data_IF_074152024038
#
_entry.id   IF_074152024038
#
_cell.length_a   1.000
_cell.length_b   1.000
_cell.length_c   1.000
_cell.angle_alpha   90.00
_cell.angle_beta   90.00
_cell.angle_gamma   90.00
#
_symmetry.space_group_name_H-M   'P 1'
#
loop_
_entity.id
_entity.type
_entity.pdbx_description
1 polymer ?
#
# COMPACT_ATOMS: atom_id res chain seq x y z
N UNK A 1 -25.51 13.37 22.14
CA UNK A 1 -25.56 12.56 20.49
C UNK A 1 -24.33 13.29 19.51
N UNK A 2 -24.17 14.86 19.81
CA UNK A 2 -23.36 15.18 19.03
C UNK A 2 -21.34 14.73 18.81
N UNK A 3 -21.07 14.15 20.75
CA UNK A 3 -19.80 13.57 20.73
C UNK A 3 -19.93 11.96 20.24
N UNK A 4 -20.95 11.10 19.88
CA UNK A 4 -20.13 10.15 19.13
C UNK A 4 -20.23 10.17 17.64
N UNK A 5 -20.77 11.16 16.88
CA UNK A 5 -20.88 11.23 15.65
C UNK A 5 -19.27 11.82 14.97
N UNK A 6 -18.91 12.87 16.04
CA UNK A 6 -17.43 13.35 15.65
C UNK A 6 -16.22 12.28 16.12
N UNK A 7 -16.88 11.18 17.18
CA UNK A 7 -15.76 10.36 17.53
C UNK A 7 -15.57 9.34 16.27
N UNK A 8 -16.76 8.96 15.26
CA UNK A 8 -16.58 8.26 14.41
C UNK A 8 -15.90 8.73 13.33
N UNK A 9 -16.89 9.76 12.63
CA UNK A 9 -16.10 10.25 11.72
C UNK A 9 -14.26 10.98 11.53
N UNK A 10 -13.84 11.41 12.05
CA UNK A 10 -12.42 11.31 12.48
C UNK A 10 -11.48 10.04 11.80
N UNK A 11 -11.58 8.82 13.31
CA UNK A 11 -10.90 7.37 12.72
C UNK A 11 -11.02 6.77 10.87
N UNK A 12 -12.71 6.58 11.31
CA UNK A 12 -13.48 6.48 10.27
C UNK A 12 -12.82 6.83 8.23
N UNK A 13 -12.40 8.22 8.32
CA UNK A 13 -12.37 8.74 7.36
C UNK A 13 -10.75 8.08 6.35
N UNK A 14 -9.71 7.53 7.67
CA UNK A 14 -8.43 7.02 7.41
C UNK A 14 -8.51 5.86 7.69
N UNK A 15 -9.69 4.97 8.11
CA UNK A 15 -10.15 3.05 8.43
C UNK A 15 -10.93 3.42 7.30
N UNK A 16 -11.20 3.37 6.47
CA UNK A 16 -12.29 3.09 5.52
C UNK A 16 -11.79 1.57 5.03
N UNK A 17 -10.57 1.60 5.20
CA UNK A 17 -9.52 0.48 4.06
C UNK A 17 -9.03 -0.05 4.75
N UNK A 18 -9.71 -1.12 5.66
CA UNK A 18 -9.30 -2.16 6.97
C UNK A 18 -8.90 -3.28 6.70
N UNK A 19 -8.19 -4.46 7.14
CA UNK A 19 -6.66 -4.87 7.18
C UNK A 19 -7.73 -5.97 6.10
N UNK A 20 -8.76 -6.58 5.83
CA UNK A 20 -9.05 -7.27 4.89
C UNK A 20 -8.80 -7.04 3.79
N UNK A 21 -9.59 -5.62 3.45
CA UNK A 21 -8.96 -4.55 1.76
C UNK A 21 -7.70 -4.70 1.62
N UNK A 22 -6.65 -4.48 2.89
CA UNK A 22 -5.29 -4.04 2.53
C UNK A 22 -4.71 -5.24 2.44
N UNK A 23 -4.94 -6.45 2.74
CA UNK A 23 -4.59 -7.93 2.11
C UNK A 23 -5.21 -8.54 0.74
N UNK A 24 -5.77 -7.38 0.55
CA UNK A 24 -6.89 -8.37 -0.46
C UNK A 24 -6.16 -7.48 -1.99
N UNK A 25 -5.69 -6.05 -1.55
CA UNK A 25 -4.90 -5.18 -2.19
C UNK A 25 -2.96 -5.88 -2.68
N UNK A 26 -3.09 -6.27 -1.63
CA UNK A 26 -1.83 -7.26 -1.79
C UNK A 26 -1.85 -8.39 -2.81
N UNK A 27 -2.99 -9.16 -2.43
CA UNK A 27 -3.18 -10.17 -3.42
C UNK A 27 -3.53 -10.56 -4.64
N UNK A 28 -4.20 -8.80 -4.90
CA UNK A 28 -3.90 -8.49 -6.08
C UNK A 28 -2.87 -7.86 -7.08
N UNK A 29 -2.13 -7.62 -6.17
CA UNK A 29 -0.79 -7.47 -7.03
C UNK A 29 0.03 -8.56 -7.47
N UNK A 30 0.47 -9.70 -6.67
CA UNK A 30 1.01 -10.96 -6.45
C UNK A 30 -0.33 -11.52 -7.95
N UNK A 31 -1.49 -11.46 -7.87
CA UNK A 31 -2.50 -12.41 -9.22
C UNK A 31 -2.02 -11.67 -10.76
N UNK A 32 -2.10 -10.20 -10.16
CA UNK A 32 -2.06 -9.67 -12.12
C UNK A 32 -0.95 -8.58 -11.84
N UNK A 33 0.00 -9.57 -12.23
CA UNK A 33 1.42 -8.69 -12.72
C UNK A 33 1.14 -7.64 -13.57
N UNK A 34 0.09 -7.00 -14.59
CA UNK A 34 -0.08 -5.95 -15.01
C UNK A 34 -0.66 -4.12 -14.57
N UNK A 35 -1.72 -5.34 -13.73
CA UNK A 35 -2.14 -3.97 -13.11
C UNK A 35 -0.63 -3.76 -11.27
N UNK A 36 0.12 -5.04 -11.21
CA UNK A 36 1.06 -4.68 -10.31
C UNK A 36 1.95 -3.30 -10.75
N UNK A 37 2.55 -3.58 -11.56
CA UNK A 37 3.18 -2.96 -12.63
C UNK A 37 2.77 -1.10 -12.48
N UNK A 38 1.37 -1.63 -12.48
CA UNK A 38 0.77 0.36 -12.93
C UNK A 38 0.96 0.88 -11.08
N UNK A 39 0.12 -0.37 -10.42
CA UNK A 39 0.45 0.03 -8.98
C UNK A 39 1.49 0.40 -8.29
N UNK A 40 2.88 -0.14 -8.98
CA UNK A 40 4.02 0.15 -8.60
C UNK A 40 4.42 1.60 -8.65
N UNK A 41 4.06 2.48 -9.60
CA UNK A 41 3.92 3.75 -9.84
C UNK A 41 3.52 4.79 -8.95
N UNK A 42 2.48 4.33 -8.41
CA UNK A 42 1.53 4.97 -6.81
C UNK A 42 1.64 4.55 -5.80
N UNK A 43 1.87 3.55 -5.30
CA UNK A 43 1.76 2.64 -4.18
C UNK A 43 3.31 2.75 -3.63
N UNK A 44 3.12 2.65 -2.36
CA UNK A 44 4.45 2.66 -1.32
C UNK A 44 3.93 1.85 -0.39
N UNK A 45 5.29 1.11 0.20
CA UNK A 45 5.14 -0.39 1.43
C UNK A 45 4.49 0.28 2.47
N UNK A 46 5.12 1.46 2.49
CA UNK A 46 4.32 2.38 3.79
C UNK A 46 2.95 2.30 3.94
N UNK A 47 2.49 2.40 3.12
CA UNK A 47 1.23 3.03 2.80
C UNK A 47 0.19 1.74 3.86
N UNK A 48 0.48 0.88 3.23
CA UNK A 48 0.24 -0.60 3.81
C UNK A 48 0.24 -0.25 5.66
N UNK A 49 -1.00 -0.41 6.19
CA UNK A 49 -1.06 -0.31 7.80
C UNK A 49 -0.60 -1.29 8.59
N UNK A 50 -0.36 -2.28 7.96
CA UNK A 50 0.45 -3.73 8.79
C UNK A 50 1.46 -4.14 8.30
N UNK A 51 2.27 -4.70 9.70
CA UNK A 51 3.69 -4.76 9.15
C UNK A 51 4.65 -5.83 8.11
N UNK A 52 3.45 -6.40 7.94
CA UNK A 52 4.17 -7.99 7.37
C UNK A 52 3.27 -7.62 5.68
N UNK A 53 2.29 -6.86 5.67
CA UNK A 53 2.17 -6.33 4.24
C UNK A 53 3.04 -4.89 3.67
N UNK A 54 3.69 -4.15 4.76
CA UNK A 54 4.78 -3.33 4.30
C UNK A 54 5.67 -3.77 3.87
N UNK A 55 6.02 -5.26 4.69
CA UNK A 55 7.46 -6.02 4.00
C UNK A 55 7.39 -7.07 2.67
N UNK A 56 6.04 -7.19 3.10
CA UNK A 56 5.82 -8.53 1.72
C UNK A 56 5.68 -7.13 0.53
N UNK A 57 4.98 -6.10 0.27
CA UNK A 57 5.10 -5.54 -0.58
C UNK A 57 6.69 -4.54 -0.73
N UNK A 58 7.28 -4.56 -0.04
CA UNK A 58 8.66 -3.57 0.14
C UNK A 58 9.70 -5.04 -0.46
N UNK A 59 9.77 -6.15 -0.48
CA UNK A 59 10.44 -7.41 -1.25
C UNK A 59 9.60 -7.73 -2.37
N UNK A 60 8.68 -7.40 -2.71
CA UNK A 60 8.08 -7.48 -3.89
C UNK A 60 8.40 -6.29 -5.06
N UNK A 61 8.13 -5.39 -4.67
CA UNK A 61 8.41 -4.06 -5.42
C UNK A 61 9.80 -4.02 -5.23
N UNK A 62 10.99 -4.21 -4.59
CA UNK A 62 12.38 -4.22 -4.90
C UNK A 62 12.91 -5.40 -5.39
N UNK A 63 12.37 -6.56 -5.80
CA UNK A 63 12.71 -7.63 -6.57
C UNK A 63 12.31 -7.30 -8.39
N UNK A 64 11.09 -6.19 -8.65
CA UNK A 64 10.66 -5.79 -9.44
C UNK A 64 11.61 -4.67 -9.94
N UNK A 65 12.28 -3.51 -8.94
CA UNK A 65 13.20 -2.90 -9.20
C UNK A 65 14.62 -3.42 -9.78
N UNK A 66 14.77 -4.67 -9.51
CA UNK A 66 15.98 -5.10 -9.79
C UNK A 66 16.37 -6.41 -11.05
N UNK A 67 15.26 -6.76 -11.27
CA UNK A 67 14.62 -7.81 -12.27
C UNK A 67 13.72 -7.23 -13.36
N UNK A 68 12.92 -6.24 -13.61
CA UNK A 68 12.24 -5.63 -14.20
C UNK A 68 10.68 -6.53 -14.70
N UNK A 69 10.62 -7.51 -13.58
CA UNK A 69 9.62 -8.82 -13.41
C UNK A 69 9.13 -8.84 -12.00
N UNK A 70 8.06 -9.15 -11.56
CA UNK A 70 7.51 -9.83 -10.12
C UNK A 70 8.02 -10.77 -10.17
N UNK A 71 8.39 -11.64 -8.80
CA UNK A 71 8.79 -12.89 -8.39
C UNK A 71 7.35 -13.58 -8.39
N UNK A 72 7.30 -14.69 -8.82
CA UNK A 72 6.54 -15.80 -8.49
C UNK A 72 6.27 -15.84 -6.45
N UNK A 73 4.72 -15.93 -6.56
CA UNK A 73 4.85 -16.31 -5.35
C UNK A 73 5.29 -17.52 -4.47
N UNK A 74 5.47 -18.28 -5.16
CA UNK A 74 6.63 -19.07 -4.53
C UNK A 74 7.75 -18.78 -4.12
N UNK A 75 8.65 -18.23 -5.47
CA UNK A 75 9.68 -17.24 -5.01
C UNK A 75 9.76 -15.98 -4.29
N UNK A 76 9.19 -15.37 -3.70
CA UNK A 76 8.89 -14.28 -2.97
C UNK A 76 8.87 -15.19 -0.81
N UNK A 77 7.69 -16.08 -1.29
CA UNK A 77 7.66 -17.08 0.10
C UNK A 77 9.38 -17.41 0.56
N UNK A 78 10.04 -18.21 -0.55
CA UNK A 78 11.59 -18.37 -0.42
C UNK A 78 12.48 -17.68 -0.14
N UNK A 79 12.18 -16.46 -0.46
CA UNK A 79 13.24 -15.18 -0.19
C UNK A 79 12.97 -14.79 0.84
N UNK A 80 11.40 -14.58 1.40
CA UNK A 80 10.99 -14.24 2.92
C UNK A 80 11.09 -14.69 3.84
N UNK A 81 11.64 -16.52 3.66
CA UNK A 81 11.21 -17.41 4.72
C UNK A 81 13.43 -17.46 4.72
N UNK A 82 13.93 -17.28 3.83
CA UNK A 82 15.23 -17.18 4.13
C UNK A 82 16.06 -16.10 5.28
N UNK A 83 15.31 -14.84 4.84
CA UNK A 83 15.74 -13.96 5.62
C UNK A 83 15.14 -13.84 7.26
N UNK A 84 14.07 -14.68 7.14
CA UNK A 84 13.14 -14.41 8.59
C UNK A 84 13.42 -15.62 9.39
N UNK A 85 14.33 -16.45 8.82
CA UNK A 85 14.80 -18.12 10.01
C UNK A 85 16.41 -17.65 10.43
N UNK A 86 16.75 -16.02 10.64
CA UNK A 86 17.99 -16.25 11.03
C UNK A 86 17.50 -15.73 12.67
N UNK A 87 18.92 -15.83 13.61
CA UNK A 87 18.95 -15.75 14.88
C UNK A 87 18.78 -13.65 15.44
N UNK A 88 17.17 -13.39 15.64
CA UNK A 88 17.48 -12.11 16.17
C UNK A 88 15.99 -11.92 15.01
N UNK A 89 15.47 -12.77 14.05
CA UNK A 89 14.63 -12.52 12.72
C UNK A 89 13.46 -12.04 14.08
N UNK A 90 12.20 -11.64 13.40
CA UNK A 90 10.92 -10.98 14.38
C UNK A 90 10.27 -12.25 14.13
N UNK A 91 9.92 -13.25 14.69
CA UNK A 91 9.10 -14.22 15.26
C UNK A 91 7.80 -13.85 14.58
N UNK A 92 7.14 -12.92 15.50
CA UNK A 92 5.90 -12.37 15.24
C UNK A 92 5.62 -11.82 13.39
N UNK A 93 6.30 -11.25 12.93
CA UNK A 93 6.30 -11.05 11.72
C UNK A 93 5.89 -12.11 10.31
N UNK A 94 7.19 -13.26 10.97
CA UNK A 94 7.15 -14.33 10.28
C UNK A 94 5.69 -15.28 10.22
N UNK A 95 5.03 -15.19 11.54
CA UNK A 95 3.46 -15.92 12.20
C UNK A 95 2.75 -15.04 11.21
N UNK A 96 2.68 -13.67 11.02
CA UNK A 96 1.58 -12.91 10.48
C UNK A 96 1.77 -13.19 8.97
N UNK A 97 2.94 -13.55 8.26
CA UNK A 97 3.09 -13.39 6.86
C UNK A 97 3.00 -15.20 6.38
N UNK A 98 2.89 -16.19 7.36
CA UNK A 98 2.91 -17.20 6.99
C UNK A 98 0.97 -17.75 7.26
N UNK A 99 0.10 -16.84 8.21
CA UNK A 99 -0.57 -17.49 8.19
C UNK A 99 -1.54 -16.20 7.16
N UNK A 100 -0.73 -15.18 6.60
CA UNK A 100 -1.75 -14.78 5.18
C UNK A 100 -2.08 -15.40 3.85
N UNK A 101 -0.30 -15.66 4.06
CA UNK A 101 0.52 -16.87 2.86
C UNK A 101 -0.96 -17.51 2.54
N UNK A 102 -1.43 -18.55 3.71
CA UNK A 102 -2.42 -19.81 3.83
C UNK A 102 -3.60 -18.99 3.76
N UNK A 103 -4.06 -17.70 4.36
CA UNK A 103 -5.20 -17.29 3.99
C UNK A 103 -5.23 -17.16 2.39
N UNK A 104 -4.28 -16.51 1.83
CA UNK A 104 -4.39 -16.06 0.00
C UNK A 104 -4.69 -17.57 -0.66
N UNK A 105 -3.91 -18.61 0.15
CA UNK A 105 -3.54 -20.20 -0.85
C UNK A 105 -5.73 -20.65 -0.79
N UNK A 106 -6.03 -20.14 0.62
CA UNK A 106 -7.55 -20.74 0.93
C UNK A 106 -8.67 -20.11 0.14
N UNK A 107 -8.17 -18.92 -0.50
CA UNK A 107 -9.11 -18.02 -1.69
C UNK A 107 -8.01 -17.69 -2.74
N UNK A 108 -7.60 -18.56 -3.78
CA UNK A 108 -6.66 -17.98 -4.71
C UNK A 108 -7.34 -16.61 -5.89
N UNK A 109 -8.72 -17.14 -5.85
CA UNK A 109 -9.81 -16.31 -6.70
C UNK A 109 -10.42 -15.41 -6.17
N UNK A 110 -10.58 -14.40 -5.03
CA UNK A 110 -11.58 -13.34 -4.77
C UNK A 110 -12.30 -12.82 -5.41
N UNK A 111 -13.81 -13.48 -5.36
CA UNK A 111 -14.66 -12.49 -6.15
C UNK A 111 -14.86 -10.80 -6.57
N UNK A 112 -14.14 -10.42 -5.07
CA UNK A 112 -14.31 -9.04 -5.15
C UNK A 112 -12.71 -7.99 -5.13
N UNK A 113 -12.34 -9.20 -6.17
CA UNK A 113 -11.00 -8.14 -6.59
C UNK A 113 -10.93 -7.25 -8.07
N UNK A 114 -11.83 -6.93 -8.58
CA UNK A 114 -12.39 -5.98 -9.21
C UNK A 114 -12.69 -4.73 -8.36
N UNK A 115 -13.38 -4.86 -7.30
CA UNK A 115 -13.80 -4.05 -6.33
C UNK A 115 -12.43 -2.85 -5.97
N UNK A 116 -11.87 -3.76 -5.08
CA UNK A 116 -10.54 -3.77 -4.79
C UNK A 116 -9.38 -3.14 -5.23
N UNK A 117 -9.78 -3.18 -6.79
CA UNK A 117 -8.86 -3.07 -7.87
C UNK A 117 -9.21 -1.35 -8.38
N UNK A 118 -10.32 -1.38 -8.53
CA UNK A 118 -10.94 0.00 -8.73
C UNK A 118 -10.78 0.89 -7.36
N UNK A 119 -10.95 0.22 -6.31
CA UNK A 119 -10.64 1.22 -4.98
C UNK A 119 -9.01 1.82 -4.34
N UNK A 120 -8.48 0.88 -4.94
CA UNK A 120 -7.15 0.83 -4.21
C UNK A 120 -6.43 2.11 -4.80
N UNK A 121 -6.39 2.73 -5.92
CA UNK A 121 -6.02 4.24 -5.89
C UNK A 121 -6.44 5.10 -5.05
N UNK A 122 -7.59 5.45 -4.43
CA UNK A 122 -8.44 6.04 -3.73
C UNK A 122 -7.60 6.09 -2.52
N UNK A 123 -7.27 4.29 -1.84
CA UNK A 123 -6.47 3.86 -0.68
C UNK A 123 -4.84 4.83 -0.90
N UNK A 124 -4.36 4.70 -1.83
CA UNK A 124 -2.99 4.82 -1.89
C UNK A 124 -3.20 6.61 -1.46
N UNK A 125 -4.13 7.27 -2.28
CA UNK A 125 -4.31 8.94 -2.16
C UNK A 125 -4.54 9.01 -0.68
N UNK A 126 -5.47 8.48 -0.24
CA UNK A 126 -5.80 8.53 0.83
C UNK A 126 -4.48 8.26 2.32
N UNK A 127 -3.96 7.34 2.10
CA UNK A 127 -2.35 7.24 2.96
C UNK A 127 -1.31 8.25 2.31
N UNK A 128 -1.32 8.67 0.69
CA UNK A 128 -0.20 9.72 0.49
C UNK A 128 -0.82 11.15 1.68
N UNK A 129 -2.52 11.23 1.51
CA UNK A 129 -2.52 12.70 2.26
C UNK A 129 -2.12 12.95 3.39
N UNK A 130 -2.78 11.33 4.28
CA UNK A 130 -2.60 11.14 5.68
C UNK A 130 -0.73 11.27 6.20
N UNK A 131 0.28 10.90 5.48
CA UNK A 131 1.82 10.98 5.49
C UNK A 131 1.95 12.72 5.34
N UNK A 132 1.32 13.41 4.25
CA UNK A 132 1.52 14.74 4.12
C UNK A 132 0.75 15.56 5.52
N UNK A 133 -0.03 14.83 5.81
CA UNK A 133 -0.41 15.88 6.75
C UNK A 133 0.27 15.76 8.45
N UNK A 134 0.79 14.25 8.12
CA UNK A 134 1.96 13.94 9.39
C UNK A 134 3.32 14.78 9.58
N UNK A 135 3.41 15.04 8.66
CA UNK A 135 4.56 15.55 7.95
C UNK A 135 4.53 17.04 8.29
N UNK A 136 3.22 17.64 7.76
CA UNK A 136 2.93 18.91 7.60
C UNK A 136 3.40 19.86 9.27
N UNK A 137 2.45 18.97 9.95
CA UNK A 137 2.59 19.32 11.68
C UNK A 137 3.79 19.90 12.21
N UNK A 138 4.76 18.88 11.57
CA UNK A 138 6.28 19.13 12.18
C UNK A 138 6.96 20.01 10.94
N UNK A 139 6.52 20.54 9.56
CA UNK A 139 6.91 21.63 9.00
C UNK A 139 6.48 23.02 9.47
N UNK A 140 5.09 22.95 10.45
CA UNK A 140 4.78 24.15 10.63
C UNK A 140 5.41 24.43 12.04
N UNK A 141 5.71 23.31 13.03
CA UNK A 141 6.39 23.60 14.13
C UNK A 141 7.95 23.98 13.76
N UNK A 142 8.46 23.86 12.60
CA UNK A 142 9.73 24.44 12.40
C UNK A 142 9.41 26.30 11.45
N UNK A 143 8.36 26.75 11.58
CA UNK A 143 8.12 27.73 10.49
C UNK A 143 8.09 27.91 9.34
N UNK A 144 8.42 26.24 8.48
CA UNK A 144 8.32 25.82 7.21
C UNK A 144 6.99 26.03 6.52
N UNK A 145 6.77 27.22 6.18
CA UNK A 145 5.16 27.48 5.47
C UNK A 145 5.18 26.90 3.97
N UNK A 146 6.23 27.37 3.25
CA UNK A 146 5.98 27.23 1.96
C UNK A 146 6.27 25.62 1.44
N UNK A 147 7.54 24.74 1.94
CA UNK A 147 7.26 23.39 2.34
C UNK A 147 6.10 22.33 2.57
N UNK A 148 4.86 23.13 3.72
CA UNK A 148 4.11 22.83 3.73
C UNK A 148 2.98 22.62 2.41
N UNK A 149 2.71 24.01 1.47
CA UNK A 149 2.07 23.80 0.50
C UNK A 149 2.55 23.25 -0.75
N UNK A 150 3.93 22.66 -0.67
CA UNK A 150 4.78 21.80 -1.86
C UNK A 150 4.33 20.75 -1.26
N UNK A 151 4.44 19.91 -0.13
CA UNK A 151 4.02 18.74 0.33
C UNK A 151 2.37 18.15 0.06
N UNK A 152 1.90 19.35 0.18
CA UNK A 152 0.41 19.06 0.26
C UNK A 152 -0.06 19.29 -1.47
N UNK A 153 0.41 19.83 -2.59
CA UNK A 153 0.23 19.78 -3.98
C UNK A 153 0.97 17.90 -4.22
N UNK A 154 2.06 18.14 -3.78
CA UNK A 154 2.45 16.64 -4.31
C UNK A 154 1.31 15.52 -3.48
N UNK A 155 0.84 15.28 -2.29
CA UNK A 155 -0.26 14.19 -1.72
C UNK A 155 -1.61 14.76 -2.40
N UNK A 156 -2.07 15.79 -3.11
CA UNK A 156 -3.16 15.35 -4.32
C UNK A 156 -2.92 15.02 -5.47
N UNK A 157 -1.83 15.06 -5.93
CA UNK A 157 -1.40 15.04 -7.68
C UNK A 157 -0.76 13.23 -7.41
N UNK A 158 -1.12 12.77 -6.11
CA UNK A 158 -0.81 11.03 -6.34
C UNK A 158 -1.81 10.57 -7.17
N UNK A 159 -1.01 10.15 -8.10
CA UNK A 159 -2.16 9.21 -9.23
C UNK A 159 -3.00 9.80 -10.52
N UNK A 160 -2.52 11.58 -10.30
CA UNK A 160 -2.44 12.26 -11.55
C UNK A 160 -2.08 11.55 -12.83
N UNK A 161 -2.09 11.79 -13.86
CA UNK A 161 -1.46 12.31 -15.25
C UNK A 161 -0.47 12.90 -15.52
N UNK A 162 1.06 12.70 -15.22
CA UNK A 162 1.80 13.75 -15.46
C UNK A 162 1.57 14.40 -16.52
N UNK A 163 1.46 15.62 -16.97
CA UNK A 163 1.74 16.31 -18.26
C UNK A 163 2.71 15.92 -19.16
N UNK A 164 3.54 14.88 -19.53
CA UNK A 164 3.91 14.68 -19.90
C UNK A 164 3.71 13.43 -21.44
N UNK A 165 1.79 13.18 -21.16
CA UNK A 165 1.48 12.26 -21.88
C UNK A 165 1.80 10.69 -22.08
N UNK A 166 2.11 10.45 -20.55
CA UNK A 166 1.62 9.63 -20.62
C UNK A 166 0.28 8.89 -20.29
N UNK A 167 -0.37 7.70 -21.15
CA UNK A 167 -1.37 7.16 -21.12
C UNK A 167 -2.26 7.06 -20.23
N UNK A 168 -3.18 8.36 -20.13
CA UNK A 168 -4.26 7.46 -19.04
C UNK A 168 -4.89 6.73 -18.49
N UNK A 169 -5.01 5.39 -19.70
CA UNK A 169 -5.64 4.09 -19.53
C UNK A 169 -4.79 3.33 -18.79
N UNK A 170 -3.32 3.43 -18.19
CA UNK A 170 -2.73 2.83 -17.20
C UNK A 170 -3.23 3.15 -15.69
N UNK A 171 -4.32 4.01 -15.81
CA UNK A 171 -4.75 4.59 -14.05
C UNK A 171 -6.67 4.34 -13.96
N UNK A 172 -6.61 4.14 -15.13
CA UNK A 172 -8.00 3.80 -15.24
C UNK A 172 -8.38 1.60 -15.46
N UNK A 173 -8.67 1.41 -14.79
CA UNK A 173 -9.02 -0.21 -15.00
C UNK A 173 -10.55 -0.16 -14.68
#
# INVERSE_FOLDING_TARGET
MSNLAIKETGPALFQQYGKAFQEKIFQGLAIDKDWAQQMHEVMRPHYFELKYLQYLCEKYFEYFDNYRCFPTMQLLIQMVGSELTGEGSDGILRNQIVQFIHRMRGNPHPEDLPYVKDKALDFCKRQAFKDALTTAVELVQGDKFESVVDLMKKAVSVGMPHSTGHNLSLIHI
#
